data_IF_034325410351
#
_entry.id   IF_034325410351
#
_cell.length_a   1.000
_cell.length_b   1.000
_cell.length_c   1.000
_cell.angle_alpha   90.00
_cell.angle_beta   90.00
_cell.angle_gamma   90.00
#
_symmetry.space_group_name_H-M   'P 1'
#
loop_
_entity.id
_entity.type
_entity.pdbx_description
1 polymer ?
#
# COMPACT_ATOMS: atom_id res chain seq x y z
N UNK A 1 1.43 2.76 -13.88
CA UNK A 1 1.35 3.68 -12.82
C UNK A 1 -0.19 3.52 -12.27
N UNK A 2 -0.66 4.07 -11.28
CA UNK A 2 -1.91 3.51 -10.35
C UNK A 2 -2.34 5.21 -9.70
N UNK A 3 -3.38 5.10 -9.09
CA UNK A 3 -3.70 5.70 -7.88
C UNK A 3 -3.39 5.50 -6.59
N UNK A 4 -2.38 6.07 -6.12
CA UNK A 4 -1.59 5.18 -4.25
C UNK A 4 -1.35 6.65 -4.08
N UNK A 5 -1.49 6.46 -2.28
CA UNK A 5 -1.35 7.22 -1.36
C UNK A 5 -0.45 6.93 -0.87
N UNK A 6 1.02 7.65 -1.12
CA UNK A 6 1.95 7.07 -0.37
C UNK A 6 2.18 7.97 0.74
N UNK A 7 2.71 7.84 2.11
CA UNK A 7 2.89 8.26 3.15
C UNK A 7 4.01 8.09 4.02
N UNK A 8 4.90 9.29 5.32
CA UNK A 8 5.37 8.84 6.03
C UNK A 8 5.55 9.89 7.42
N UNK A 9 6.28 10.06 8.09
CA UNK A 9 6.36 10.89 9.36
C UNK A 9 6.88 9.73 10.47
N UNK A 10 6.90 10.58 11.41
CA UNK A 10 7.27 10.27 12.78
C UNK A 10 6.10 10.54 13.82
N UNK A 11 5.43 9.55 14.58
CA UNK A 11 5.08 10.11 15.58
C UNK A 11 5.93 11.00 16.67
N UNK A 12 5.05 11.96 16.75
CA UNK A 12 5.24 13.56 17.97
C UNK A 12 5.41 12.70 19.08
N UNK A 13 4.61 12.00 20.28
CA UNK A 13 4.81 10.93 21.16
C UNK A 13 4.72 9.69 21.32
N UNK A 14 5.78 8.56 21.12
CA UNK A 14 5.10 7.42 20.92
C UNK A 14 5.18 6.76 22.20
N UNK A 15 4.67 7.12 23.15
CA UNK A 15 3.61 6.96 24.20
C UNK A 15 2.20 7.17 23.72
N UNK A 16 1.66 7.60 22.76
CA UNK A 16 0.22 7.47 22.48
C UNK A 16 0.32 7.16 21.57
N UNK A 17 0.79 5.88 21.35
CA UNK A 17 0.90 4.75 20.36
C UNK A 17 -0.61 3.56 20.46
N UNK A 18 -0.91 3.41 21.76
CA UNK A 18 -1.52 2.77 22.07
C UNK A 18 -3.31 3.54 21.94
N UNK A 19 -3.34 5.02 22.14
CA UNK A 19 -4.19 6.06 21.71
C UNK A 19 -4.45 5.51 20.15
N UNK A 20 -3.85 5.92 19.23
CA UNK A 20 -3.87 5.79 18.01
C UNK A 20 -4.17 4.40 17.69
N UNK A 21 -4.15 3.24 18.41
CA UNK A 21 -4.47 2.43 17.97
C UNK A 21 -5.82 2.32 18.27
N UNK A 22 -6.25 2.53 19.29
CA UNK A 22 -7.86 2.45 19.93
C UNK A 22 -8.69 3.46 19.17
N UNK A 23 -8.39 4.53 18.83
CA UNK A 23 -9.16 5.53 17.96
C UNK A 23 -9.03 4.63 16.50
N UNK A 24 -8.56 4.55 15.87
CA UNK A 24 -8.08 3.64 14.79
C UNK A 24 -8.53 2.72 14.92
N UNK A 25 -9.19 1.90 15.80
CA UNK A 25 -9.96 0.42 15.76
C UNK A 25 -11.08 1.25 16.47
N UNK A 26 -11.67 2.07 16.91
CA UNK A 26 -12.63 2.52 16.79
C UNK A 26 -13.42 2.36 15.81
N UNK A 27 -12.77 3.50 14.65
CA UNK A 27 -13.27 3.94 13.31
C UNK A 27 -13.29 2.36 12.62
N UNK A 28 -12.46 1.38 12.66
CA UNK A 28 -12.07 0.63 11.79
C UNK A 28 -13.72 -0.26 12.05
N UNK A 29 -13.86 -0.30 13.73
CA UNK A 29 -15.34 -0.91 13.83
C UNK A 29 -16.85 -0.60 13.63
N UNK A 30 -16.53 1.25 14.09
CA UNK A 30 -17.68 2.13 13.10
C UNK A 30 -17.77 1.64 11.81
N UNK A 31 -16.86 1.52 10.95
CA UNK A 31 -17.19 1.58 9.50
C UNK A 31 -17.15 -0.18 8.86
N UNK A 32 -17.58 -1.02 9.86
CA UNK A 32 -17.20 -2.32 9.44
C UNK A 32 -15.96 -3.25 8.77
N UNK A 33 -14.82 -2.53 9.07
CA UNK A 33 -13.54 -2.36 8.42
C UNK A 33 -12.52 -3.94 9.05
N UNK A 34 -11.99 -4.80 8.90
CA UNK A 34 -11.23 -5.74 9.12
C UNK A 34 -9.69 -5.00 9.49
N UNK A 35 -9.54 -5.32 10.82
CA UNK A 35 -8.09 -4.65 11.44
C UNK A 35 -6.94 -5.73 11.82
N UNK A 36 -6.05 -5.55 11.91
CA UNK A 36 -4.64 -6.02 13.01
C UNK A 36 -4.29 -5.19 13.79
N UNK A 37 -3.71 -5.47 14.90
CA UNK A 37 -2.66 -4.72 15.75
C UNK A 37 -1.68 -5.59 15.92
N UNK A 38 -0.55 -5.18 15.86
CA UNK A 38 1.22 -5.52 16.39
C UNK A 38 1.27 -4.71 17.23
N UNK A 39 2.33 -5.61 18.09
CA UNK A 39 2.39 -4.53 19.77
C UNK A 39 3.71 -5.84 20.17
N UNK A 40 4.69 -5.52 19.45
CA UNK A 40 6.06 -6.20 19.39
C UNK A 40 7.39 -5.22 20.67
N UNK A 41 8.04 -6.26 21.17
CA UNK A 41 8.45 -5.84 22.07
C UNK A 41 9.84 -4.64 21.61
N UNK A 42 9.59 -4.13 21.62
CA UNK A 42 10.89 -2.94 21.12
C UNK A 42 12.18 -3.23 21.88
N UNK A 43 12.07 -3.66 22.91
CA UNK A 43 13.46 -4.18 23.85
C UNK A 43 14.40 -5.37 22.85
N UNK A 44 13.79 -6.08 21.83
CA UNK A 44 13.93 -7.06 20.82
C UNK A 44 14.36 -6.14 19.93
N UNK A 45 15.86 -6.85 18.93
CA UNK A 45 16.04 -6.01 17.64
C UNK A 45 15.32 -7.06 17.08
N UNK A 46 15.06 -6.08 15.79
CA UNK A 46 14.12 -6.76 14.95
C UNK A 46 15.21 -7.46 13.69
N UNK A 47 14.95 -8.56 13.07
CA UNK A 47 15.24 -9.61 12.67
C UNK A 47 14.66 -10.60 10.99
N UNK A 48 13.21 -9.67 11.08
CA UNK A 48 12.33 -10.28 10.26
C UNK A 48 13.36 -10.70 8.78
N UNK A 49 12.80 -11.64 8.10
CA UNK A 49 12.84 -12.09 6.95
C UNK A 49 12.01 -12.99 6.17
N UNK A 50 12.01 -13.06 4.89
CA UNK A 50 11.15 -13.49 4.52
C UNK A 50 11.48 -15.09 3.71
N UNK A 51 11.09 -15.66 4.26
CA UNK A 51 11.58 -17.78 4.05
C UNK A 51 10.35 -17.88 2.96
N UNK A 52 11.27 -18.76 2.06
CA UNK A 52 10.64 -19.01 0.66
C UNK A 52 10.21 -20.80 0.92
N UNK A 53 9.39 -21.24 1.60
CA UNK A 53 8.65 -22.21 1.62
C UNK A 53 8.72 -23.58 -0.09
N UNK A 54 8.07 -24.82 -0.34
CA UNK A 54 8.07 -25.23 -1.42
C UNK A 54 6.44 -24.70 -2.03
N UNK A 55 5.53 -24.36 -1.56
CA UNK A 55 4.43 -23.60 -1.95
C UNK A 55 3.73 -22.54 -1.09
N UNK A 56 4.64 -21.79 -0.42
CA UNK A 56 4.44 -20.48 0.81
C UNK A 56 5.45 -20.03 1.07
N UNK A 57 4.86 -18.14 1.16
CA UNK A 57 6.47 -17.24 1.49
C UNK A 57 5.73 -17.49 3.19
N UNK A 58 6.94 -17.16 3.90
CA UNK A 58 6.15 -17.22 5.25
C UNK A 58 7.26 -16.08 6.18
N UNK A 59 7.00 -15.24 6.94
CA UNK A 59 7.62 -14.17 7.61
C UNK A 59 8.07 -15.11 8.76
N UNK A 60 9.49 -15.02 8.95
CA UNK A 60 9.93 -15.56 10.41
C UNK A 60 10.56 -14.06 11.03
N UNK A 61 11.27 -14.57 12.45
CA UNK A 61 12.01 -13.54 13.50
C UNK A 61 10.58 -12.12 13.70
N UNK A 62 11.12 -11.17 14.25
CA UNK A 62 10.89 -10.04 14.79
C UNK A 62 10.94 -9.21 14.30
N UNK A 63 9.71 -8.51 13.64
CA UNK A 63 9.41 -6.70 12.94
C UNK A 63 9.86 -5.80 13.83
N UNK A 64 9.93 -5.69 14.97
CA UNK A 64 9.92 -4.34 16.08
C UNK A 64 8.51 -3.78 15.69
N UNK A 65 7.38 -3.95 15.59
CA UNK A 65 6.72 -3.30 15.15
C UNK A 65 5.46 -2.59 16.12
N UNK A 66 4.76 -1.54 16.78
CA UNK A 66 3.54 -1.46 16.79
C UNK A 66 2.82 -0.36 16.27
N UNK A 67 1.27 -0.99 16.35
CA UNK A 67 0.56 -0.10 15.50
C UNK A 67 -0.77 -1.10 15.51
N UNK A 68 -1.23 -0.39 13.93
CA UNK A 68 -2.46 -0.70 13.13
C UNK A 68 -2.34 -0.95 12.34
N UNK A 69 -3.21 -1.83 11.16
CA UNK A 69 -3.47 -2.30 9.92
C UNK A 69 -5.08 -2.01 9.81
N UNK A 70 -5.64 -1.22 9.23
CA UNK A 70 -6.83 -1.02 8.50
C UNK A 70 -7.38 -1.95 6.70
N UNK A 71 -8.17 -2.76 6.81
CA UNK A 71 -8.71 -3.27 5.78
C UNK A 71 -10.09 -1.89 4.95
N UNK A 72 -10.06 -1.23 4.46
CA UNK A 72 -11.08 -0.32 3.74
C UNK A 72 -12.08 -1.16 3.20
N UNK A 73 -13.31 -0.97 3.03
CA UNK A 73 -14.22 -1.54 1.59
C UNK A 73 -14.04 -2.62 1.57
N UNK A 74 -13.78 -3.79 2.77
CA UNK A 74 -13.94 -5.03 2.67
C UNK A 74 -13.10 -6.18 1.46
N UNK A 75 -12.25 -5.23 0.35
CA UNK A 75 -10.77 -5.79 -0.08
C UNK A 75 -10.25 -4.87 -0.34
N UNK A 76 -8.91 -4.92 -0.59
CA UNK A 76 -7.56 -4.31 -0.90
C UNK A 76 -6.46 -4.86 -0.35
N UNK A 77 -5.62 -3.30 -0.52
CA UNK A 77 -4.34 -3.47 -0.15
C UNK A 77 -4.97 -2.67 1.40
N UNK A 78 -3.91 -3.16 2.53
CA UNK A 78 -4.15 -2.52 4.38
C UNK A 78 -3.87 -0.93 3.99
N UNK A 79 -4.36 -0.30 4.98
CA UNK A 79 -3.77 0.78 5.19
C UNK A 79 -3.23 0.70 6.61
N UNK A 80 -2.01 1.21 6.91
CA UNK A 80 -0.87 0.50 7.55
C UNK A 80 0.16 1.79 8.52
N UNK A 81 -0.80 1.59 9.97
CA UNK A 81 0.30 2.66 10.93
C UNK A 81 0.90 1.85 11.41
N UNK A 82 1.42 1.04 11.40
CA UNK A 82 3.17 0.58 12.00
C UNK A 82 4.04 1.65 12.15
N UNK A 83 5.12 0.97 13.39
CA UNK A 83 5.79 2.25 14.05
C UNK A 83 6.89 1.59 14.45
N UNK A 84 7.96 1.91 13.61
CA UNK A 84 9.22 1.43 14.83
C UNK A 84 9.57 1.82 16.01
N UNK A 85 10.86 1.40 16.83
CA UNK A 85 11.44 2.07 17.89
C UNK A 85 12.03 3.61 18.01
N UNK A 86 11.92 3.54 16.85
CA UNK A 86 12.18 5.71 16.71
C UNK A 86 10.84 6.27 16.11
N UNK A 87 10.08 5.98 16.21
CA UNK A 87 8.69 6.46 16.00
C UNK A 87 8.51 6.57 14.49
N UNK A 88 8.94 5.72 13.52
CA UNK A 88 8.54 6.10 12.06
C UNK A 88 7.57 5.14 11.80
N UNK A 89 6.95 5.72 10.93
CA UNK A 89 5.78 5.04 9.96
C UNK A 89 6.34 3.69 8.71
N UNK A 90 6.45 3.01 9.06
CA UNK A 90 6.60 1.64 8.41
C UNK A 90 5.94 0.53 7.99
N UNK A 91 6.00 -0.13 6.84
CA UNK A 91 5.49 -1.37 6.48
C UNK A 91 6.24 -2.58 6.84
N UNK A 92 5.27 -4.01 6.72
CA UNK A 92 5.92 -5.02 6.66
C UNK A 92 7.46 -5.50 6.50
N UNK A 93 6.68 -5.01 4.86
CA UNK A 93 7.67 -5.43 3.49
C UNK A 93 9.30 -4.65 3.82
N UNK A 94 8.73 -3.06 4.34
CA UNK A 94 9.98 -2.24 4.68
C UNK A 94 10.96 -2.72 5.76
N UNK A 95 10.45 -3.32 6.83
CA UNK A 95 10.97 -3.85 8.12
C UNK A 95 11.93 -4.85 7.31
N UNK A 96 11.29 -5.63 6.57
CA UNK A 96 11.63 -7.02 6.11
C UNK A 96 13.14 -6.75 5.56
N UNK A 97 12.81 -5.77 4.23
CA UNK A 97 13.95 -5.35 3.48
C UNK A 97 15.33 -4.80 4.29
N UNK A 98 15.08 -3.84 5.23
CA UNK A 98 15.67 -3.37 6.45
C UNK A 98 16.68 -4.41 6.97
N UNK A 99 16.30 -5.28 7.68
CA UNK A 99 16.80 -6.23 8.51
C UNK A 99 17.65 -7.31 7.44
N UNK A 100 17.08 -7.48 6.05
CA UNK A 100 18.04 -8.03 5.14
C UNK A 100 19.52 -7.01 4.68
N UNK A 101 19.18 -5.67 4.88
CA UNK A 101 20.07 -4.62 4.21
C UNK A 101 20.05 -3.97 3.07
N UNK A 102 18.40 -4.03 2.56
CA UNK A 102 18.27 -4.03 1.37
C UNK A 102 17.95 -2.29 1.30
N UNK A 103 17.51 -1.74 2.13
CA UNK A 103 16.61 -0.48 2.36
C UNK A 103 17.59 0.54 3.11
N UNK A 104 17.25 2.09 2.61
CA UNK A 104 17.45 2.88 3.28
C UNK A 104 16.57 3.34 4.58
N UNK A 105 16.38 3.03 5.69
CA UNK A 105 15.24 3.47 6.83
C UNK A 105 14.98 5.00 6.39
N UNK A 106 15.67 6.03 6.18
CA UNK A 106 15.19 7.33 6.20
C UNK A 106 14.47 7.56 4.96
N UNK A 107 14.25 6.59 4.05
CA UNK A 107 13.95 7.11 2.82
C UNK A 107 12.50 6.15 2.28
N UNK A 108 11.84 4.91 3.41
CA UNK A 108 10.90 4.63 2.85
C UNK A 108 9.34 5.27 3.34
N UNK A 109 8.34 5.03 2.18
CA UNK A 109 7.12 5.54 1.97
C UNK A 109 6.64 4.36 2.93
N UNK A 110 4.97 4.54 3.34
CA UNK A 110 4.27 3.38 3.36
C UNK A 110 2.88 3.94 2.18
N UNK A 111 2.94 2.58 1.76
CA UNK A 111 2.34 3.24 0.62
C UNK A 111 0.28 2.44 0.46
N UNK A 112 -0.62 2.96 0.08
CA UNK A 112 -1.94 2.02 0.18
C UNK A 112 -2.24 2.72 -1.30
N UNK A 113 -2.30 1.47 -2.53
CA UNK A 113 -2.86 1.44 -3.34
C UNK A 113 -4.53 1.75 -3.45
N UNK A 114 -5.03 2.89 -3.79
CA UNK A 114 -6.63 2.88 -3.94
C UNK A 114 -7.47 2.93 -4.97
N UNK A 115 -6.38 2.55 -6.08
CA UNK A 115 -7.26 2.61 -7.91
C UNK A 115 -8.37 2.16 -8.01
N UNK A 116 -8.51 0.83 -7.05
CA UNK A 116 -9.59 -0.18 -7.56
C UNK A 116 -10.95 -0.11 -6.35
N UNK A 117 -10.48 1.23 -5.51
CA UNK A 117 -11.22 1.30 -4.38
C UNK A 117 -12.52 2.42 -5.07
N UNK A 118 -13.67 2.99 -4.30
CA UNK A 118 -14.59 4.40 -4.85
C UNK A 118 -13.78 5.62 -4.58
N UNK A 119 -14.34 6.27 -5.50
CA UNK A 119 -13.13 8.10 -4.86
C UNK A 119 -13.70 8.38 -4.06
N UNK A 120 -15.30 8.16 -2.79
CA UNK A 120 -15.14 7.80 -1.76
C UNK A 120 -14.24 7.38 -0.69
N UNK A 121 -13.97 6.32 -1.13
CA UNK A 121 -13.01 5.85 0.22
C UNK A 121 -11.54 6.29 0.04
N UNK A 122 -11.10 6.60 -0.95
CA UNK A 122 -9.97 7.08 -1.34
C UNK A 122 -9.92 8.82 -0.59
N UNK A 123 -11.13 9.81 -0.71
CA UNK A 123 -11.57 10.75 0.18
C UNK A 123 -11.61 10.97 1.49
N UNK A 124 -11.85 9.91 1.95
CA UNK A 124 -12.07 9.63 3.07
C UNK A 124 -10.56 8.97 3.41
N UNK A 125 -9.78 8.47 3.36
CA UNK A 125 -8.66 7.95 3.51
C UNK A 125 -7.34 9.43 3.41
N UNK A 126 -7.74 10.33 2.62
CA UNK A 126 -6.65 11.25 2.79
C UNK A 126 -7.34 12.17 3.98
N UNK A 127 -8.86 12.33 4.58
CA UNK A 127 -9.28 12.78 6.00
C UNK A 127 -8.87 12.78 6.73
N UNK A 128 -8.63 11.22 6.67
CA UNK A 128 -8.21 10.18 8.25
C UNK A 128 -6.83 10.98 8.23
N UNK A 129 -5.83 10.71 7.20
CA UNK A 129 -4.75 11.44 7.16
C UNK A 129 -4.28 12.59 7.48
N UNK A 130 -5.38 13.41 7.30
CA UNK A 130 -5.09 15.12 7.50
C UNK A 130 -5.56 15.08 8.80
N UNK A 131 -5.90 14.37 9.44
CA UNK A 131 -6.57 14.14 10.80
C UNK A 131 -5.08 13.65 11.49
N UNK A 132 -4.82 12.54 11.43
CA UNK A 132 -3.51 11.85 11.69
C UNK A 132 -2.22 13.16 11.85
N UNK A 133 -2.39 13.54 10.90
CA UNK A 133 -1.25 14.46 10.79
C UNK A 133 -0.88 15.87 12.03
N UNK A 134 -2.80 16.11 11.88
CA UNK A 134 -2.62 17.13 13.44
C UNK A 134 -2.63 16.45 14.80
N UNK A 135 -2.91 15.02 14.64
CA UNK A 135 -3.09 14.75 16.49
C UNK A 135 -1.61 14.24 16.49
N UNK A 136 -0.91 12.92 15.83
CA UNK A 136 -0.47 12.04 15.99
C UNK A 136 1.38 12.52 14.99
N UNK A 137 1.21 13.00 14.19
CA UNK A 137 2.38 12.95 13.04
C UNK A 137 2.49 14.34 12.92
N UNK A 138 2.70 15.40 13.63
CA UNK A 138 2.71 16.90 12.77
C UNK A 138 4.35 17.29 11.56
N UNK A 139 4.98 15.83 11.24
CA UNK A 139 5.68 15.55 10.24
C UNK A 139 5.47 14.97 8.87
N UNK A 140 3.91 14.25 9.07
CA UNK A 140 3.41 14.16 8.14
C UNK A 140 4.13 14.25 6.45
N UNK A 141 4.65 13.85 5.70
CA UNK A 141 4.32 13.83 3.94
C UNK A 141 3.16 12.83 3.81
N UNK A 142 3.06 13.41 2.70
CA UNK A 142 1.53 12.90 1.66
C UNK A 142 2.10 13.06 0.32
N UNK A 143 2.80 11.96 -0.07
CA UNK A 143 2.25 12.16 -2.06
C UNK A 143 0.91 10.99 -2.54
N UNK A 144 0.32 11.97 -2.88
CA UNK A 144 -1.00 11.55 -3.86
C UNK A 144 -1.28 11.35 -5.44
N UNK A 145 -0.65 10.31 -5.26
CA UNK A 145 -0.80 10.17 -7.25
C UNK A 145 -2.17 10.63 -7.42
N UNK A 146 -3.20 10.34 -6.97
CA UNK A 146 -4.79 11.24 -7.12
C UNK A 146 -4.59 12.67 -7.44
N UNK A 147 -4.05 13.38 -6.43
CA UNK A 147 -3.55 14.89 -6.63
C UNK A 147 -4.85 15.22 -5.86
N UNK A 148 -5.57 14.17 -4.73
CA UNK A 148 -6.72 14.95 -4.17
C UNK A 148 -6.08 15.48 -2.59
N UNK A 149 -4.93 14.68 -2.20
CA UNK A 149 -4.57 15.38 -1.03
C UNK A 149 -4.07 17.02 -0.82
N UNK A 150 -3.37 17.52 -2.17
CA UNK A 150 -2.81 18.48 -2.68
C UNK A 150 -4.28 20.02 -2.76
N UNK A 151 -5.05 19.50 -3.87
CA UNK A 151 -6.27 20.07 -4.31
C UNK A 151 -7.80 19.96 -3.73
N UNK A 152 -7.95 19.18 -3.32
CA UNK A 152 -9.31 18.86 -3.01
C UNK A 152 -10.24 18.61 -4.03
N UNK A 153 -9.58 18.33 -5.19
CA UNK A 153 -10.87 18.10 -6.44
C UNK A 153 -10.60 16.76 -6.39
N UNK A 154 -12.39 16.80 -6.13
CA UNK A 154 -12.62 15.30 -5.99
C UNK A 154 -13.39 14.70 -7.81
N UNK A 155 -13.70 15.60 -8.22
CA UNK A 155 -13.90 15.57 -9.53
C UNK A 155 -13.03 14.87 -10.92
N UNK A 156 -11.26 16.18 -10.45
CA UNK A 156 -10.02 15.80 -11.03
C UNK A 156 -10.20 14.18 -10.66
N UNK A 157 -9.76 13.69 -9.42
CA UNK A 157 -9.59 12.50 -9.09
C UNK A 157 -10.68 11.39 -9.78
N UNK A 158 -11.77 11.37 -9.92
CA UNK A 158 -12.88 10.59 -10.10
C UNK A 158 -12.47 10.47 -11.81
N UNK A 159 -12.04 11.74 -12.53
CA UNK A 159 -11.59 11.27 -13.90
C UNK A 159 -10.25 10.65 -14.09
N UNK A 160 -9.28 11.17 -13.15
CA UNK A 160 -7.98 10.27 -12.83
C UNK A 160 -8.12 8.33 -13.02
N UNK A 161 -8.93 8.19 -11.66
CA UNK A 161 -9.50 6.60 -11.55
C UNK A 161 -10.27 6.03 -12.82
N UNK A 162 -11.18 6.79 -13.34
CA UNK A 162 -12.32 6.71 -14.24
C UNK A 162 -11.29 6.22 -15.89
N UNK A 163 -10.20 7.44 -16.13
CA UNK A 163 -9.27 7.29 -17.32
C UNK A 163 -8.38 6.14 -16.97
N UNK A 164 -7.50 5.46 -15.97
CA UNK A 164 -6.90 4.79 -15.65
C UNK A 164 -7.23 3.04 -15.71
N UNK A 165 -8.79 2.96 -14.86
CA UNK A 165 -9.54 1.47 -14.98
C UNK A 165 -9.77 1.69 -16.70
N UNK A 166 -9.94 2.19 -17.42
CA UNK A 166 -10.33 2.06 -18.71
C UNK A 166 -9.30 1.74 -19.95
N UNK A 167 -8.17 2.11 -19.21
CA UNK A 167 -7.43 2.08 -20.10
C UNK A 167 -6.71 0.64 -19.94
N UNK A 168 -6.88 0.28 -18.36
CA UNK A 168 -6.58 -1.47 -18.08
C UNK A 168 -7.64 -2.44 -18.68
N UNK A 169 -8.86 -1.71 -18.71
CA UNK A 169 -9.66 -3.14 -19.27
C UNK A 169 -9.72 -2.70 -20.62
N UNK A 170 -8.74 -1.77 -21.66
CA UNK A 170 -8.52 -1.98 -22.69
C UNK A 170 -7.13 -2.94 -22.70
N UNK A 171 -6.18 -3.00 -22.30
CA UNK A 171 -5.17 -3.53 -22.30
C UNK A 171 -5.23 -5.13 -21.82
N UNK A 172 -6.17 -5.71 -20.82
CA UNK A 172 -6.61 -7.07 -20.33
C UNK A 172 -7.45 -7.40 -21.72
N UNK A 173 -7.90 -6.48 -22.41
CA UNK A 173 -9.15 -7.04 -23.18
C UNK A 173 -8.26 -7.51 -24.64
N UNK A 174 -7.55 -7.13 -24.37
CA UNK A 174 -6.41 -6.58 -25.69
C UNK A 174 -5.38 -7.89 -25.40
N UNK A 175 -5.06 -8.18 -24.40
CA UNK A 175 -3.89 -9.43 -24.12
C UNK A 175 -4.85 -10.38 -23.65
N UNK A 176 -6.27 -10.82 -24.16
CA UNK A 176 -6.90 -12.15 -23.64
C UNK A 176 -6.53 -13.15 -24.57
N UNK A 177 -6.34 -14.48 -23.96
CA UNK A 177 -5.43 -15.62 -24.67
C UNK A 177 -5.76 -15.86 -26.04
N UNK A 178 -7.43 -15.75 -26.54
CA UNK A 178 -7.82 -15.12 -27.92
C UNK A 178 -6.72 -14.69 -28.86
N UNK A 179 -6.35 -13.59 -28.17
CA UNK A 179 -5.71 -12.80 -29.21
C UNK A 179 -4.05 -12.91 -29.35
N UNK A 180 -3.96 -13.46 -28.27
CA UNK A 180 -2.53 -14.05 -28.43
C UNK A 180 -2.19 -15.64 -28.67
N UNK A 181 -3.36 -15.78 -29.32
CA UNK A 181 -3.05 -17.53 -29.22
C UNK A 181 -2.80 -18.27 -28.72
N UNK A 182 -2.73 -19.68 -28.84
CA UNK A 182 -1.86 -20.52 -28.18
C UNK A 182 -0.22 -20.38 -27.49
N UNK A 183 0.11 -20.10 -26.48
CA UNK A 183 1.15 -20.03 -25.74
C UNK A 183 1.53 -21.14 -25.18
N UNK A 184 0.93 -21.99 -24.84
CA UNK A 184 1.58 -23.39 -24.23
C UNK A 184 2.87 -23.92 -25.01
N UNK A 185 3.91 -24.42 -24.66
CA UNK A 185 5.29 -24.76 -25.10
C UNK A 185 5.82 -23.88 -25.66
N UNK A 186 5.69 -22.30 -25.39
CA UNK A 186 6.85 -21.26 -26.09
C UNK A 186 7.48 -20.89 -24.99
N UNK A 187 8.94 -20.59 -25.20
CA UNK A 187 9.93 -20.07 -24.45
C UNK A 187 9.27 -18.73 -23.96
N UNK A 188 9.97 -18.21 -22.58
CA UNK A 188 9.36 -16.34 -22.11
C UNK A 188 9.70 -15.32 -22.92
N UNK A 189 11.18 -15.47 -23.74
CA UNK A 189 11.59 -14.44 -25.07
C UNK A 189 10.66 -14.59 -26.11
N UNK A 190 10.19 -15.74 -26.57
CA UNK A 190 8.55 -16.15 -27.80
C UNK A 190 7.61 -15.44 -26.99
N UNK A 191 7.44 -15.44 -25.83
CA UNK A 191 5.97 -15.01 -25.48
C UNK A 191 6.01 -13.31 -25.37
N UNK A 192 7.41 -12.89 -24.92
CA UNK A 192 7.76 -11.61 -24.97
C UNK A 192 7.75 -10.90 -26.43
N UNK A 193 8.43 -11.68 -27.22
CA UNK A 193 8.09 -11.13 -28.97
C UNK A 193 6.91 -11.09 -29.34
N UNK A 194 5.95 -12.01 -29.23
CA UNK A 194 4.16 -11.98 -29.57
C UNK A 194 3.80 -11.07 -28.99
N UNK A 195 3.79 -10.90 -27.74
CA UNK A 195 3.01 -9.72 -26.96
C UNK A 195 3.56 -8.11 -27.37
N UNK A 196 4.89 -8.44 -28.05
CA UNK A 196 5.68 -6.81 -28.49
C UNK A 196 5.04 -6.66 -30.11
N UNK A 197 5.09 -7.71 -30.87
CA UNK A 197 4.93 -7.19 -32.26
C UNK A 197 3.10 -7.62 -32.33
N UNK A 198 1.76 -7.89 -31.40
CA UNK A 198 0.83 -7.30 -31.23
C UNK A 198 0.48 -6.41 -30.73
N UNK A 199 1.60 -5.55 -30.09
CA UNK A 199 1.18 -4.19 -29.35
C UNK A 199 1.55 -3.07 -30.52
N UNK A 200 2.77 -3.47 -31.58
CA UNK A 200 3.05 -2.81 -32.76
C UNK A 200 2.34 -2.47 -33.33
N UNK A 201 1.47 -3.65 -33.60
CA UNK A 201 0.09 -3.53 -34.91
C UNK A 201 -0.63 -2.72 -34.23
N UNK A 202 -1.28 -1.88 -32.89
CA UNK A 202 -2.27 -1.33 -32.71
C UNK A 202 -2.04 0.33 -32.18
N UNK A 203 -0.54 0.85 -33.03
CA UNK A 203 -0.15 2.21 -32.41
C UNK A 203 -0.29 2.90 -33.83
#
# INVERSE_FOLDING_TARGET
>A
MGVTIHYRGVIDEPERIRDLQRELTDVAKSMGWEYSLLDDDWAVSPDAELVHGQSSVTIKGHLGLKGISLLPGGGGEALVFFIDSTGRLRSIMDMIQQCEGRTIPDRAWVSMKTQFMSPDVHVWIVGLLRYLQKQYFSNLEVDDEGGFWETGDRAGLEAKMHFLNEKMDELATDLNAEALGDLSGLSAEDIASRIEDFLKERQ
#
